data_IF_475563613430
#
_entry.id   IF_475563613430
#
_cell.length_a   1.000
_cell.length_b   1.000
_cell.length_c   1.000
_cell.angle_alpha   90.00
_cell.angle_beta   90.00
_cell.angle_gamma   90.00
#
_symmetry.space_group_name_H-M   'P 1'
#
loop_
_entity.id
_entity.type
_entity.pdbx_description
1 polymer ?
#
# COMPACT_ATOMS: atom_id res chain seq x y z
N UNK A 1 2.32 -18.47 -16.00
CA UNK A 1 2.68 -18.76 -14.88
C UNK A 1 2.37 -17.53 -14.04
N UNK A 2 1.19 -16.95 -13.33
CA UNK A 2 0.61 -16.12 -12.71
C UNK A 2 1.33 -15.23 -11.28
N UNK A 3 2.46 -14.73 -11.93
CA UNK A 3 3.48 -14.55 -10.76
C UNK A 3 2.60 -13.33 -10.10
N UNK A 4 2.89 -13.32 -8.81
CA UNK A 4 2.15 -12.12 -7.80
C UNK A 4 3.14 -11.38 -6.97
N UNK A 5 2.87 -10.64 -6.16
CA UNK A 5 4.37 -10.08 -5.46
C UNK A 5 3.09 -9.27 -4.31
N UNK A 6 3.62 -9.05 -3.27
CA UNK A 6 3.64 -8.01 -1.89
C UNK A 6 4.07 -6.97 -2.11
N UNK A 7 3.67 -5.44 -1.99
CA UNK A 7 4.13 -4.52 -1.77
C UNK A 7 4.69 -4.12 -0.64
N UNK A 8 5.91 -4.23 -0.22
CA UNK A 8 6.31 -3.88 0.77
C UNK A 8 7.22 -2.72 1.04
N UNK A 9 6.90 -1.61 2.37
CA UNK A 9 7.83 -0.74 1.96
C UNK A 9 9.88 -1.03 2.75
N UNK A 10 10.33 -0.28 1.93
CA UNK A 10 11.76 -0.21 2.16
C UNK A 10 12.04 0.02 3.79
N UNK A 11 12.26 -1.20 4.77
CA UNK A 11 12.55 -0.89 6.27
C UNK A 11 13.80 -0.38 6.89
N UNK A 12 14.73 -0.25 4.90
CA UNK A 12 15.97 0.58 5.16
C UNK A 12 16.14 2.11 5.05
N UNK A 13 14.51 2.49 4.84
CA UNK A 13 14.68 4.00 5.18
C UNK A 13 14.18 4.17 6.38
N UNK A 14 14.47 4.17 7.42
CA UNK A 14 14.49 4.74 8.48
C UNK A 14 13.67 6.36 8.67
N UNK A 15 13.87 7.20 8.12
CA UNK A 15 13.38 8.57 7.83
C UNK A 15 12.37 9.08 6.94
N UNK A 16 11.42 7.97 6.13
CA UNK A 16 10.42 8.63 5.79
C UNK A 16 9.59 9.33 6.34
N UNK A 17 8.49 10.59 5.59
CA UNK A 17 7.63 11.01 5.74
C UNK A 17 7.04 10.55 6.55
N UNK A 18 6.20 10.71 7.40
CA UNK A 18 5.08 9.59 8.11
C UNK A 18 4.00 11.08 8.93
N UNK A 19 2.78 10.97 8.86
CA UNK A 19 1.72 11.23 8.97
C UNK A 19 2.15 11.69 10.57
N UNK A 20 1.59 12.67 11.13
CA UNK A 20 1.26 12.53 12.85
C UNK A 20 0.33 11.69 13.15
N UNK A 21 0.35 11.10 14.63
CA UNK A 21 -0.34 10.24 15.09
C UNK A 21 -1.60 10.40 14.80
N UNK A 22 -2.15 9.48 14.33
CA UNK A 22 -3.74 9.37 14.54
C UNK A 22 -4.17 8.15 14.70
N UNK A 23 -5.34 8.03 16.05
CA UNK A 23 -5.78 6.43 16.12
C UNK A 23 -5.84 5.65 15.21
N UNK A 24 -5.72 4.43 15.75
CA UNK A 24 -6.10 3.47 14.63
C UNK A 24 -7.43 3.38 14.43
N UNK A 25 -8.22 3.90 15.31
CA UNK A 25 -9.61 4.01 14.82
C UNK A 25 -10.46 5.36 13.52
N UNK A 26 -9.57 6.28 13.48
CA UNK A 26 -9.19 7.09 12.68
C UNK A 26 -8.56 6.70 11.47
N UNK A 27 -7.32 5.94 11.36
CA UNK A 27 -6.80 5.31 10.42
C UNK A 27 -7.57 4.82 9.49
N UNK A 28 -8.59 3.66 10.15
CA UNK A 28 -9.93 2.57 9.55
C UNK A 28 -10.30 3.56 8.93
N UNK A 29 -11.30 4.40 9.40
CA UNK A 29 -12.40 5.02 8.89
C UNK A 29 -11.72 5.88 7.28
N UNK A 30 -10.44 6.54 7.70
CA UNK A 30 -10.08 6.95 5.98
C UNK A 30 -9.80 6.42 5.24
N UNK A 31 -8.99 5.24 5.19
CA UNK A 31 -8.98 4.23 4.59
C UNK A 31 -10.34 3.69 3.57
N UNK A 32 -11.40 3.23 4.80
CA UNK A 32 -12.94 3.49 4.14
C UNK A 32 -13.36 3.91 3.53
N UNK A 33 -13.02 5.48 3.54
CA UNK A 33 -13.40 6.41 2.94
C UNK A 33 -12.49 6.49 1.77
N UNK A 34 -11.46 6.27 1.74
CA UNK A 34 -10.59 6.34 0.07
C UNK A 34 -11.01 5.99 -1.27
N UNK A 35 -11.76 7.14 -1.61
CA UNK A 35 -12.41 7.28 -3.12
C UNK A 35 -13.69 7.22 -2.97
N UNK A 36 -14.41 7.21 -1.67
CA UNK A 36 -15.41 7.95 -1.67
C UNK A 36 -15.61 8.83 -1.52
N UNK A 37 -14.96 10.05 -0.52
CA UNK A 37 -14.85 11.25 -0.21
C UNK A 37 -13.49 12.08 -1.02
N UNK A 38 -13.74 12.57 -2.17
CA UNK A 38 -12.43 13.21 -2.55
C UNK A 38 -11.86 14.67 -2.14
N UNK A 39 -12.51 15.02 -0.90
CA UNK A 39 -11.91 15.75 0.03
C UNK A 39 -10.70 15.93 0.51
N UNK A 40 -9.05 16.45 0.28
CA UNK A 40 -8.58 16.83 0.56
C UNK A 40 -7.89 16.56 2.10
N UNK A 41 -7.46 15.81 2.49
CA UNK A 41 -6.63 15.73 3.95
C UNK A 41 -5.81 16.45 3.92
N UNK A 42 -5.59 16.86 5.27
CA UNK A 42 -4.54 17.51 5.39
C UNK A 42 -3.34 16.98 6.77
N UNK A 43 -2.61 16.80 6.79
CA UNK A 43 -1.37 16.07 7.83
C UNK A 43 -0.21 16.61 8.05
N UNK A 44 0.11 17.49 9.70
CA UNK A 44 1.25 17.99 9.40
C UNK A 44 2.30 15.85 9.68
N UNK A 45 3.54 16.04 9.18
CA UNK A 45 4.44 15.08 9.32
C UNK A 45 5.13 15.17 11.14
N UNK A 46 5.11 14.03 11.34
CA UNK A 46 5.98 14.15 12.51
C UNK A 46 7.74 14.44 11.77
N UNK A 47 7.83 15.33 13.11
CA UNK A 47 9.27 15.97 12.99
C UNK A 47 10.26 15.13 13.18
N UNK A 48 11.38 15.44 12.38
CA UNK A 48 12.85 14.33 12.32
C UNK A 48 13.60 15.04 11.73
N UNK A 49 14.66 15.11 12.03
CA UNK A 49 16.42 15.97 11.62
C UNK A 49 16.48 15.52 10.74
N UNK A 50 16.26 14.58 9.65
CA UNK A 50 16.28 14.35 7.67
C UNK A 50 14.89 13.50 8.04
N UNK A 51 13.83 14.51 6.59
CA UNK A 51 13.03 13.25 6.31
C UNK A 51 13.15 13.25 4.95
N UNK A 52 12.51 11.69 4.64
CA UNK A 52 12.70 11.08 3.55
C UNK A 52 11.03 11.06 3.20
N UNK A 53 11.18 11.47 1.54
CA UNK A 53 9.80 11.84 0.94
C UNK A 53 9.57 10.13 -0.02
N UNK A 54 9.68 9.20 0.35
CA UNK A 54 9.31 8.07 -0.40
C UNK A 54 7.83 7.89 -1.45
N UNK A 55 8.03 7.19 -2.50
CA UNK A 55 6.86 7.08 -3.09
C UNK A 55 5.52 6.16 -2.93
N UNK A 56 5.74 5.10 -1.68
CA UNK A 56 5.19 3.99 -1.07
C UNK A 56 5.70 4.85 0.44
N UNK A 57 4.76 4.69 1.24
CA UNK A 57 4.39 4.82 2.64
C UNK A 57 3.10 3.41 3.02
N UNK A 58 3.86 2.78 3.94
CA UNK A 58 3.14 1.82 4.62
C UNK A 58 1.87 1.94 5.65
N UNK A 59 2.39 3.06 6.78
CA UNK A 59 2.17 3.29 8.03
C UNK A 59 1.94 5.01 8.27
N UNK A 60 1.18 5.46 8.59
CA UNK A 60 -0.38 4.64 9.36
C UNK A 60 -1.32 4.32 8.48
N UNK A 61 -1.18 4.35 6.88
CA UNK A 61 -2.02 3.55 6.07
C UNK A 61 -0.82 3.86 4.85
N UNK A 62 -1.51 3.19 3.95
CA UNK A 62 -0.72 3.55 2.49
C UNK A 62 -0.87 5.00 1.75
N UNK A 63 0.13 5.46 1.49
CA UNK A 63 -0.01 6.62 0.34
C UNK A 63 1.07 6.45 -0.58
N UNK A 64 0.31 6.70 -1.75
CA UNK A 64 1.12 6.62 -2.83
C UNK A 64 1.75 7.91 -3.46
N UNK A 65 2.82 8.13 -4.07
CA UNK A 65 3.22 9.67 -4.62
C UNK A 65 2.48 9.70 -6.18
N UNK A 66 2.07 10.58 -6.42
CA UNK A 66 1.45 11.23 -7.93
C UNK A 66 1.99 10.33 -8.99
N UNK A 67 3.53 9.83 -8.86
CA UNK A 67 3.93 9.31 -9.79
C UNK A 67 3.46 7.89 -9.93
N UNK A 68 3.25 6.84 -8.60
CA UNK A 68 2.55 5.60 -8.63
C UNK A 68 1.46 6.21 -8.89
N UNK A 69 0.96 6.63 -8.55
CA UNK A 69 -0.70 6.62 -8.33
C UNK A 69 -1.12 6.91 -10.27
N UNK A 70 -0.35 7.55 -11.06
CA UNK A 70 -0.88 8.10 -12.20
C UNK A 70 -0.44 6.33 -12.84
N UNK A 71 0.76 5.66 -12.55
CA UNK A 71 0.85 4.71 -13.09
C UNK A 71 -0.11 3.53 -13.11
N UNK A 72 -0.64 3.71 -11.80
CA UNK A 72 -1.90 2.39 -11.07
C UNK A 72 -3.25 2.91 -12.08
N UNK A 73 -3.37 3.77 -12.23
CA UNK A 73 -4.38 4.20 -13.05
C UNK A 73 -4.35 4.16 -14.64
N UNK A 74 -3.40 3.66 -15.00
CA UNK A 74 -3.06 2.69 -16.37
C UNK A 74 -3.86 1.39 -16.33
N UNK A 75 -3.16 0.98 -15.19
CA UNK A 75 -3.79 -0.30 -15.22
C UNK A 75 -4.98 -0.80 -14.42
N UNK A 76 -5.58 0.14 -14.01
CA UNK A 76 -6.68 0.18 -12.89
C UNK A 76 -7.73 1.67 -12.70
N UNK A 77 -8.05 1.73 -14.06
CA UNK A 77 -8.77 3.27 -14.15
C UNK A 77 -9.90 3.81 -13.21
N UNK A 78 -10.78 2.28 -12.62
CA UNK A 78 -11.72 2.38 -11.82
C UNK A 78 -11.43 3.27 -10.22
N UNK A 79 -10.28 3.10 -9.92
CA UNK A 79 -9.61 3.43 -8.62
C UNK A 79 -9.92 5.12 -8.49
N UNK A 80 -10.71 5.45 -7.04
CA UNK A 80 -10.72 6.53 -6.53
C UNK A 80 -9.65 6.93 -6.00
N UNK A 81 -9.65 8.02 -6.09
CA UNK A 81 -8.31 8.77 -4.73
C UNK A 81 -8.78 9.84 -3.96
N UNK A 82 -8.26 9.75 -2.80
CA UNK A 82 -8.48 11.38 -2.09
C UNK A 82 -7.19 11.58 -1.85
N UNK A 83 -7.09 12.54 -2.04
CA UNK A 83 -5.63 13.73 -1.95
C UNK A 83 -5.14 13.50 -0.23
N UNK A 84 -3.87 13.75 -0.34
CA UNK A 84 -3.52 13.70 1.31
C UNK A 84 -2.45 14.77 0.81
N UNK A 85 -2.42 15.87 2.02
CA UNK A 85 -1.27 16.66 1.95
C UNK A 85 -0.54 16.65 3.18
N UNK A 86 0.84 16.62 2.73
CA UNK A 86 1.40 15.88 4.48
C UNK A 86 2.15 17.65 4.24
N UNK A 87 2.45 18.13 5.73
CA UNK A 87 3.12 19.31 5.58
C UNK A 87 4.09 19.04 6.36
N UNK A 88 5.24 19.53 6.34
CA UNK A 88 6.74 19.13 6.97
C UNK A 88 6.71 21.15 7.10
N UNK A 89 6.04 21.63 8.77
CA UNK A 89 6.52 22.96 9.33
C UNK A 89 8.09 23.40 9.05
N UNK A 90 8.63 22.25 9.50
CA UNK A 90 10.26 22.46 9.43
C UNK A 90 10.69 22.78 8.78
N UNK A 91 10.70 22.32 7.21
CA UNK A 91 11.38 22.80 6.21
C UNK A 91 10.26 23.16 4.95
N UNK A 92 9.24 24.06 5.57
CA UNK A 92 8.20 24.73 4.54
C UNK A 92 7.94 24.19 3.40
N UNK A 93 7.65 22.52 3.50
CA UNK A 93 7.68 21.72 2.36
C UNK A 93 6.04 20.90 2.92
N UNK A 94 5.29 20.95 1.53
CA UNK A 94 4.31 20.34 1.63
C UNK A 94 4.39 19.29 0.77
N UNK A 95 3.75 18.05 0.31
CA UNK A 95 4.16 17.15 -0.09
C UNK A 95 2.39 16.59 -0.44
N UNK A 96 1.65 16.22 -1.89
CA UNK A 96 0.77 15.99 -2.25
C UNK A 96 1.13 14.20 -2.30
N UNK A 97 0.57 13.24 -1.38
CA UNK A 97 0.32 12.02 -1.96
C UNK A 97 -1.36 11.50 -2.02
N UNK A 98 -1.23 10.40 -2.07
CA UNK A 98 -3.16 10.17 -2.53
C UNK A 98 -3.43 8.40 -2.22
N UNK A 99 -4.59 8.48 -1.39
CA UNK A 99 -5.08 7.11 -0.47
C UNK A 99 -5.89 6.70 -1.57
N UNK A 100 -6.04 5.49 -1.49
CA UNK A 100 -7.48 4.57 -2.44
C UNK A 100 -7.54 3.10 -1.56
N UNK A 101 -8.73 2.95 -1.92
CA UNK A 101 -9.72 1.79 -1.17
C UNK A 101 -8.94 0.72 -2.34
N UNK A 102 -8.25 -0.36 -2.43
CA UNK A 102 -8.48 -1.35 -3.36
C UNK A 102 -9.50 -2.64 -3.11
N UNK A 103 -9.58 -3.22 -4.03
CA UNK A 103 -10.43 -4.11 -3.81
C UNK A 103 -9.82 -5.34 -2.68
N UNK A 104 -10.80 -5.68 -1.94
CA UNK A 104 -10.58 -6.87 -0.80
C UNK A 104 -10.68 -8.08 -1.63
N UNK A 105 -9.66 -9.15 -1.14
CA UNK A 105 -10.68 -10.48 -2.20
C UNK A 105 -9.85 -11.45 -0.71
N UNK A 106 -10.52 -12.22 -0.67
CA UNK A 106 -10.74 -13.74 -0.14
C UNK A 106 -9.86 -14.46 -1.05
N UNK A 107 -8.70 -14.86 -1.24
CA UNK A 107 -8.33 -15.61 -1.65
C UNK A 107 -6.52 -16.21 -0.98
N UNK A 108 -7.12 -16.45 0.04
CA UNK A 108 -5.98 -17.12 1.35
C UNK A 108 -6.09 -18.78 0.80
N UNK A 109 -4.92 -19.57 0.10
CA UNK A 109 -4.93 -20.62 -0.16
C UNK A 109 -4.96 -21.62 1.60
N UNK A 110 -5.67 -22.55 1.90
CA UNK A 110 -5.70 -23.93 3.23
C UNK A 110 -4.27 -23.63 3.49
N UNK A 111 -2.99 -24.00 2.69
CA UNK A 111 -1.93 -23.44 3.05
C UNK A 111 -1.19 -22.62 3.33
N UNK A 112 -1.61 -21.59 3.85
CA UNK A 112 -1.25 -20.10 4.53
C UNK A 112 -1.15 -20.83 6.45
N UNK A 113 -0.72 -20.11 6.62
CA UNK A 113 -0.28 -20.31 7.86
C UNK A 113 -0.49 -19.29 9.16
N UNK A 114 -0.84 -19.75 10.03
CA UNK A 114 -0.96 -18.42 11.06
C UNK A 114 -0.11 -18.63 12.77
N UNK A 115 0.06 -17.86 13.17
CA UNK A 115 0.64 -18.41 14.77
C UNK A 115 -0.99 -17.95 15.45
N UNK A 116 -0.12 -18.64 16.63
CA UNK A 116 -1.53 -19.03 17.65
C UNK A 116 -2.20 -17.55 18.18
N UNK A 117 -1.70 -16.37 18.33
CA UNK A 117 -2.40 -15.47 18.26
C UNK A 117 -2.93 -14.56 16.95
N UNK A 118 -2.97 -15.43 16.16
CA UNK A 118 -3.84 -15.01 14.40
C UNK A 118 -2.92 -13.94 13.34
N UNK A 119 -2.15 -13.85 13.96
CA UNK A 119 -1.01 -13.08 13.32
C UNK A 119 -0.65 -13.94 11.72
N UNK A 120 -0.57 -13.51 10.83
CA UNK A 120 -0.53 -14.05 9.60
C UNK A 120 1.17 -15.04 9.72
N UNK A 121 1.51 -15.87 9.46
CA UNK A 121 3.10 -16.37 9.49
C UNK A 121 3.56 -16.72 8.44
N UNK A 122 3.10 -17.12 7.34
CA UNK A 122 3.16 -17.55 6.05
C UNK A 122 1.77 -17.63 5.08
N UNK A 123 2.02 -16.47 3.84
CA UNK A 123 1.08 -16.19 2.77
C UNK A 123 1.11 -17.34 1.32
N UNK A 124 0.30 -17.92 1.29
CA UNK A 124 0.14 -18.54 0.02
C UNK A 124 -1.72 -18.03 -0.61
N UNK A 125 -1.29 -18.40 -1.78
CA UNK A 125 -2.90 -17.66 -2.60
C UNK A 125 -3.35 -18.47 -3.43
N UNK A 126 -4.68 -18.59 -4.03
CA UNK A 126 -5.00 -19.62 -4.75
C UNK A 126 -4.37 -19.60 -5.99
N UNK A 127 -4.07 -20.54 -6.40
CA UNK A 127 -3.28 -20.45 -8.01
C UNK A 127 -3.94 -20.20 -9.13
N UNK A 128 -5.49 -20.87 -8.76
CA UNK A 128 -6.41 -20.59 -10.36
C UNK A 128 -7.25 -19.66 -10.42
N UNK A 129 -6.67 -18.71 -9.76
CA UNK A 129 -7.59 -17.42 -9.46
C UNK A 129 -6.97 -16.40 -10.82
N UNK A 130 -8.06 -15.27 -11.49
CA UNK A 130 -7.30 -14.99 -11.90
C UNK A 130 -7.42 -13.12 -11.19
N UNK A 131 -5.91 -12.88 -10.88
CA UNK A 131 -6.17 -11.62 -10.14
C UNK A 131 -6.27 -10.36 -10.44
N UNK A 132 -6.86 -8.89 -10.18
CA UNK A 132 -7.06 -7.56 -10.24
C UNK A 132 -5.61 -7.18 -10.39
N UNK A 133 -4.74 -5.97 -11.49
CA UNK A 133 -3.57 -6.08 -11.42
C UNK A 133 -2.75 -5.38 -9.62
N UNK A 134 -3.77 -4.92 -8.53
CA UNK A 134 -3.53 -4.35 -7.34
C UNK A 134 -4.46 -4.67 -6.70
N UNK A 135 -4.56 -5.29 -5.72
CA UNK A 135 -5.56 -5.38 -4.63
C UNK A 135 -4.81 -5.97 -3.35
N UNK A 136 -5.85 -5.77 -2.61
CA UNK A 136 -5.86 -5.98 -0.80
C UNK A 136 -6.59 -7.55 -0.48
N UNK A 137 -5.57 -8.16 0.66
CA UNK A 137 -6.08 -9.84 0.73
C UNK A 137 -6.86 -9.07 1.76
N UNK A 138 -7.87 -9.91 1.62
CA UNK A 138 -9.13 -10.38 2.92
C UNK A 138 -8.82 -11.39 3.89
N UNK A 139 -9.27 -11.06 4.72
CA UNK A 139 -9.59 -12.12 6.00
C UNK A 139 -8.65 -12.40 6.99
N UNK A 140 -7.53 -11.01 6.66
CA UNK A 140 -6.08 -11.22 7.68
C UNK A 140 -6.07 -10.23 8.34
N UNK A 141 -5.55 -10.15 9.54
CA UNK A 141 -5.35 -8.31 10.79
C UNK A 141 -4.13 -7.53 9.56
N UNK A 142 -3.29 -8.53 8.75
CA UNK A 142 -2.49 -7.27 8.04
C UNK A 142 -2.92 -6.81 6.93
N UNK A 143 -2.48 -5.51 6.53
CA UNK A 143 -2.83 -5.25 5.60
C UNK A 143 -1.46 -5.48 4.49
N UNK A 144 -2.22 -6.66 3.80
CA UNK A 144 -1.07 -6.79 2.85
C UNK A 144 -1.73 -6.41 1.36
N UNK A 145 -1.32 -5.54 0.50
CA UNK A 145 -1.30 -5.54 -0.76
C UNK A 145 -0.44 -6.40 -1.86
N UNK A 146 -1.16 -6.74 -2.61
CA UNK A 146 -0.49 -7.88 -3.39
C UNK A 146 -0.47 -7.35 -4.93
N UNK A 147 0.48 -7.22 -6.07
CA UNK A 147 0.03 -6.65 -7.40
C UNK A 147 0.60 -8.15 -8.36
N UNK A 148 0.26 -7.81 -9.13
CA UNK A 148 0.58 -8.71 -10.69
C UNK A 148 1.68 -9.14 -11.19
N UNK A 149 2.50 -9.52 -11.83
CA UNK A 149 4.16 -9.04 -12.54
C UNK A 149 4.09 -7.56 -13.46
N UNK A 150 2.94 -7.87 -14.49
CA UNK A 150 2.91 -6.38 -15.19
C UNK A 150 2.76 -5.22 -14.67
N UNK A 151 2.67 -5.04 -13.41
CA UNK A 151 2.30 -3.93 -12.50
C UNK A 151 3.69 -3.55 -12.14
N UNK A 152 4.23 -4.92 -11.20
CA UNK A 152 5.40 -5.06 -10.18
C UNK A 152 6.60 -4.49 -11.10
N UNK A 153 6.43 -5.56 -12.17
CA UNK A 153 7.71 -5.08 -13.21
C UNK A 153 7.74 -3.29 -13.40
N UNK A 154 6.56 -2.69 -13.78
CA UNK A 154 6.26 -1.30 -14.28
C UNK A 154 6.68 -0.04 -13.36
N UNK A 155 6.44 -0.38 -11.76
CA UNK A 155 7.07 -0.09 -10.79
C UNK A 155 8.67 0.03 -11.07
N UNK A 156 9.13 -1.68 -10.52
CA UNK A 156 10.39 -1.15 -10.79
C UNK A 156 11.36 -0.46 -12.22
N UNK A 157 10.62 -0.33 -13.26
CA UNK A 157 11.70 -0.15 -14.07
C UNK A 157 11.57 1.68 -14.37
N UNK A 158 10.22 2.04 -13.42
CA UNK A 158 10.68 3.45 -12.79
C UNK A 158 11.41 4.38 -11.88
N UNK A 159 11.85 3.39 -11.55
CA UNK A 159 12.65 3.61 -10.09
C UNK A 159 11.86 4.14 -8.78
N UNK A 160 10.51 3.41 -8.17
CA UNK A 160 10.04 3.29 -6.99
C UNK A 160 10.97 3.34 -6.29
N UNK A 161 10.49 4.72 -5.47
CA UNK A 161 11.12 4.85 -4.06
C UNK A 161 10.59 4.21 -2.90
N UNK A 162 11.47 3.31 -2.33
CA UNK A 162 11.03 3.32 -0.87
C UNK A 162 9.93 2.15 -0.54
N UNK A 163 9.71 0.96 -1.89
CA UNK A 163 9.55 0.35 -2.03
C UNK A 163 9.91 -1.53 -2.71
N UNK A 164 9.97 -2.37 -2.12
CA UNK A 164 9.90 -3.81 -2.64
C UNK A 164 9.14 -4.53 -2.72
N UNK A 165 9.23 -5.14 -3.84
CA UNK A 165 8.26 -6.70 -4.00
C UNK A 165 8.87 -7.73 -3.98
N UNK A 166 8.11 -8.70 -2.66
CA UNK A 166 8.92 -9.63 -2.45
C UNK A 166 7.42 -10.56 -3.01
N UNK A 167 8.19 -11.69 -3.78
CA UNK A 167 7.53 -12.75 -4.50
C UNK A 167 6.43 -14.09 -3.61
N UNK A 168 5.19 -13.66 -4.00
CA UNK A 168 4.51 -14.86 -3.44
C UNK A 168 3.76 -16.10 -3.16
N UNK A 169 3.58 -17.01 -2.89
CA UNK A 169 3.70 -18.18 -2.82
C UNK A 169 2.31 -18.23 -3.69
N UNK A 170 1.70 -19.61 -4.30
CA UNK A 170 0.82 -19.91 -4.39
C UNK A 170 0.40 -21.17 -4.65
N UNK A 171 -0.93 -22.22 -4.41
CA UNK A 171 -1.11 -23.50 -4.40
C UNK A 171 -1.06 -23.84 -5.96
N UNK A 172 -0.54 -24.97 -5.71
CA UNK A 172 -1.07 -25.66 -7.04
C UNK A 172 -2.47 -26.32 -7.85
N UNK A 173 -3.43 -26.20 -6.57
CA UNK A 173 -4.59 -26.56 -6.56
C UNK A 173 -5.40 -26.11 -7.71
#
# INVERSE_FOLDING_TARGET
>A
MNRLFRLVADERIANRAEPNMMTPGTVRRLEEEAGVDEQPLVFPIRERKAVEYVDYMDRPMPLLSDRVKRLIELYMPELRWRPVILTDMKRERQEVYWMTSLPRLCCLSPDSEFHKDGGLKRLVLEGKRNYRPLFQVDGIRERVWITNLALAESLLRRDVYGVHFAEVEMDQE
#
